data_IF_145783944767
#
_entry.id   IF_145783944767
#
_cell.length_a   1.000
_cell.length_b   1.000
_cell.length_c   1.000
_cell.angle_alpha   90.00
_cell.angle_beta   90.00
_cell.angle_gamma   90.00
#
_symmetry.space_group_name_H-M   'P 1'
#
loop_
_entity.id
_entity.type
_entity.pdbx_description
1 polymer ?
#
# COMPACT_ATOMS: atom_id res chain seq x y z
N UNK A 1 -26.37 58.09 63.37
CA UNK A 1 -26.88 56.36 63.70
C UNK A 1 -27.73 56.36 62.98
N UNK A 2 -27.31 55.88 61.62
CA UNK A 2 -28.86 55.29 60.61
C UNK A 2 -29.29 54.13 61.06
N UNK A 3 -30.78 54.44 61.36
CA UNK A 3 -31.18 53.53 61.69
C UNK A 3 -31.33 52.14 61.52
N UNK A 4 -31.82 51.51 62.56
CA UNK A 4 -31.87 50.09 62.00
C UNK A 4 -32.75 49.09 60.97
N UNK A 5 -33.85 50.13 60.80
CA UNK A 5 -34.94 49.86 59.39
C UNK A 5 -33.98 50.60 58.15
N UNK A 6 -33.19 51.26 58.31
CA UNK A 6 -32.53 51.55 56.65
C UNK A 6 -31.36 50.67 56.50
N UNK A 7 -30.81 50.12 57.29
CA UNK A 7 -30.03 48.81 57.24
C UNK A 7 -30.21 47.57 56.77
N UNK A 8 -31.90 47.16 56.97
CA UNK A 8 -32.95 46.50 56.65
C UNK A 8 -33.19 46.33 55.53
N UNK A 9 -33.50 47.50 55.05
CA UNK A 9 -34.61 48.06 53.89
C UNK A 9 -33.56 47.99 52.83
N UNK A 10 -31.96 48.25 52.72
CA UNK A 10 -31.35 47.75 51.75
C UNK A 10 -30.79 46.95 51.37
N UNK A 11 -30.50 46.27 52.71
CA UNK A 11 -30.38 44.54 52.38
C UNK A 11 -31.73 43.79 51.92
N UNK A 12 -32.37 43.93 52.34
CA UNK A 12 -33.66 43.42 51.55
C UNK A 12 -33.88 43.89 50.23
N UNK A 13 -33.19 45.23 49.56
CA UNK A 13 -33.38 45.28 47.84
C UNK A 13 -32.05 44.61 47.61
N UNK A 14 -31.34 44.54 48.03
CA UNK A 14 -29.74 43.71 47.79
C UNK A 14 -30.48 42.12 47.12
N UNK A 15 -30.88 41.66 48.46
CA UNK A 15 -31.12 39.93 48.42
C UNK A 15 -32.52 40.09 47.44
N UNK A 16 -33.81 40.84 47.01
CA UNK A 16 -34.25 41.04 46.28
C UNK A 16 -34.21 40.96 44.56
N UNK A 17 -32.77 42.13 44.44
CA UNK A 17 -32.50 41.97 42.87
C UNK A 17 -31.75 41.04 42.66
N UNK A 18 -30.90 40.50 43.88
CA UNK A 18 -29.92 38.90 43.31
C UNK A 18 -31.02 38.19 43.22
N UNK A 19 -32.12 37.76 44.18
CA UNK A 19 -32.77 36.75 43.53
C UNK A 19 -33.80 37.17 42.33
N UNK A 20 -34.50 37.86 42.08
CA UNK A 20 -34.81 38.49 40.74
C UNK A 20 -33.74 38.25 39.49
N UNK A 21 -32.31 38.33 39.43
CA UNK A 21 -31.35 38.35 38.65
C UNK A 21 -31.07 37.23 38.53
N UNK A 22 -30.86 36.21 39.57
CA UNK A 22 -30.70 34.48 39.48
C UNK A 22 -31.69 33.94 38.33
N UNK A 23 -32.98 34.27 39.19
CA UNK A 23 -34.41 33.89 38.00
C UNK A 23 -34.38 34.18 36.30
N UNK A 24 -34.10 35.62 36.51
CA UNK A 24 -34.21 35.60 35.03
C UNK A 24 -33.14 35.15 34.38
N UNK A 25 -31.85 35.19 34.98
CA UNK A 25 -30.54 34.38 34.41
C UNK A 25 -30.61 33.20 34.21
N UNK A 26 -31.57 31.90 34.75
CA UNK A 26 -31.61 31.00 35.03
C UNK A 26 -32.84 30.27 34.14
N UNK A 27 -33.59 31.21 34.45
CA UNK A 27 -35.12 30.85 33.43
C UNK A 27 -34.83 30.89 32.12
N UNK A 28 -34.54 31.67 31.49
CA UNK A 28 -35.06 32.00 29.99
C UNK A 28 -33.83 31.53 29.18
N UNK A 29 -32.79 31.12 29.68
CA UNK A 29 -31.82 30.72 28.38
C UNK A 29 -31.72 28.73 28.79
N UNK A 30 -32.23 27.94 29.53
CA UNK A 30 -31.82 27.08 29.65
C UNK A 30 -32.90 25.94 28.98
N UNK A 31 -34.33 26.60 28.46
CA UNK A 31 -35.00 25.38 28.38
C UNK A 31 -34.72 26.02 26.65
N UNK A 32 -34.52 27.06 26.29
CA UNK A 32 -34.27 27.22 24.80
C UNK A 32 -32.34 26.32 24.02
N UNK A 33 -32.13 26.60 25.07
CA UNK A 33 -30.51 25.78 25.05
C UNK A 33 -30.17 24.45 25.41
N UNK A 34 -31.63 23.66 25.67
CA UNK A 34 -31.34 22.54 25.89
C UNK A 34 -32.43 22.24 25.24
N UNK A 35 -33.53 22.56 24.86
CA UNK A 35 -33.89 22.38 23.21
C UNK A 35 -33.23 22.08 22.51
N UNK A 36 -32.54 23.47 21.72
CA UNK A 36 -31.21 23.17 20.97
C UNK A 36 -30.52 22.02 21.06
N UNK A 37 -30.17 21.57 21.98
CA UNK A 37 -29.39 20.35 22.29
C UNK A 37 -29.90 18.96 22.34
N UNK A 38 -31.12 18.98 22.48
CA UNK A 38 -31.94 18.07 22.48
C UNK A 38 -31.82 17.78 20.66
N UNK A 39 -32.73 18.91 19.95
CA UNK A 39 -32.31 18.95 19.09
C UNK A 39 -31.50 18.80 17.99
N UNK A 40 -30.69 19.07 18.50
CA UNK A 40 -29.30 18.92 17.59
C UNK A 40 -28.18 17.45 18.11
N UNK A 41 -29.04 16.93 19.20
CA UNK A 41 -28.44 15.49 19.58
C UNK A 41 -29.87 14.25 18.72
N UNK A 42 -31.12 14.81 18.67
CA UNK A 42 -31.74 14.25 17.88
C UNK A 42 -31.66 13.97 16.39
N UNK A 43 -31.06 15.19 15.63
CA UNK A 43 -30.62 15.26 14.57
C UNK A 43 -29.57 14.21 14.26
N UNK A 44 -27.97 14.53 15.05
CA UNK A 44 -26.76 13.79 14.83
C UNK A 44 -26.93 12.44 15.08
N UNK A 45 -28.53 12.02 15.73
CA UNK A 45 -28.94 10.62 15.63
C UNK A 45 -29.18 9.87 15.01
N UNK A 46 -30.20 10.86 13.62
CA UNK A 46 -30.70 10.08 12.42
C UNK A 46 -30.23 10.29 11.84
N UNK A 47 -28.82 11.25 11.52
CA UNK A 47 -27.86 11.35 11.13
C UNK A 47 -26.75 10.47 10.93
N UNK A 48 -26.28 9.61 12.16
CA UNK A 48 -25.49 8.42 12.58
C UNK A 48 -26.22 7.32 11.92
N UNK A 49 -27.59 7.07 12.44
CA UNK A 49 -28.43 6.14 11.44
C UNK A 49 -28.64 6.06 9.99
N UNK A 50 -28.93 7.09 9.57
CA UNK A 50 -28.32 6.91 7.74
C UNK A 50 -27.15 6.85 7.62
N UNK A 51 -26.25 7.22 7.88
CA UNK A 51 -25.10 7.03 7.59
C UNK A 51 -24.37 5.61 7.45
N UNK A 52 -25.10 5.01 8.59
CA UNK A 52 -24.95 3.75 8.77
C UNK A 52 -25.96 3.07 8.20
N UNK A 53 -26.90 3.08 7.13
CA UNK A 53 -27.67 2.16 6.75
C UNK A 53 -27.01 2.66 4.96
N UNK A 54 -26.16 3.80 4.86
CA UNK A 54 -25.61 3.92 3.68
C UNK A 54 -25.04 3.23 3.65
N UNK A 55 -23.87 3.21 4.67
CA UNK A 55 -22.41 2.48 4.62
C UNK A 55 -22.63 1.03 4.35
N UNK A 56 -24.34 0.29 5.39
CA UNK A 56 -24.50 -0.99 4.96
C UNK A 56 -24.87 -1.44 3.72
N UNK A 57 -25.53 -0.81 2.66
CA UNK A 57 -25.96 -0.56 1.61
C UNK A 57 -25.13 -0.55 0.68
N UNK A 58 -23.89 0.09 0.70
CA UNK A 58 -22.34 0.09 -0.17
C UNK A 58 -21.75 -1.19 -0.09
N UNK A 59 -21.63 -1.21 1.63
CA UNK A 59 -20.57 -2.77 1.74
C UNK A 59 -21.07 -3.53 1.24
N UNK A 60 -22.74 -4.07 0.91
CA UNK A 60 -23.24 -4.93 0.53
C UNK A 60 -23.12 -4.71 -1.31
N UNK A 61 -23.15 -3.62 -1.84
CA UNK A 61 -22.88 -3.40 -3.17
C UNK A 61 -21.38 -3.80 -3.82
N UNK A 62 -20.41 -3.80 -2.68
CA UNK A 62 -19.45 -3.58 -2.86
C UNK A 62 -19.01 -5.11 -3.03
N UNK A 63 -19.10 -5.73 -1.66
CA UNK A 63 -19.65 -7.46 -1.65
C UNK A 63 -20.15 -7.98 -3.04
N UNK A 64 -21.12 -7.74 -3.63
CA UNK A 64 -21.75 -8.07 -4.60
C UNK A 64 -20.69 -7.79 -6.05
N UNK A 65 -20.04 -6.80 -5.94
CA UNK A 65 -19.30 -6.41 -7.04
C UNK A 65 -17.67 -7.48 -7.10
N UNK A 66 -17.45 -7.41 -5.63
CA UNK A 66 -15.97 -8.48 -5.75
C UNK A 66 -16.06 -9.73 -5.97
N UNK A 67 -17.52 -10.52 -5.35
CA UNK A 67 -17.99 -11.92 -5.61
C UNK A 67 -17.99 -12.14 -7.53
N UNK A 68 -18.88 -10.84 -7.98
CA UNK A 68 -18.88 -10.88 -9.98
C UNK A 68 -17.51 -11.02 -10.20
N UNK A 69 -16.80 -9.96 -9.60
CA UNK A 69 -15.15 -10.27 -10.23
C UNK A 69 -14.47 -11.31 -9.89
N UNK A 70 -14.49 -11.90 -8.56
CA UNK A 70 -14.41 -13.26 -8.24
C UNK A 70 -14.72 -14.23 -9.15
N UNK A 71 -15.77 -14.48 -9.62
CA UNK A 71 -16.19 -15.33 -10.85
C UNK A 71 -15.66 -15.26 -12.03
N UNK A 72 -15.62 -13.47 -12.66
CA UNK A 72 -15.02 -13.19 -13.79
C UNK A 72 -13.58 -13.66 -14.09
N UNK A 73 -13.14 -13.85 -12.63
CA UNK A 73 -11.39 -13.98 -12.84
C UNK A 73 -10.70 -14.85 -13.53
N UNK A 74 -11.47 -15.83 -13.76
CA UNK A 74 -10.70 -17.05 -14.21
C UNK A 74 -11.12 -17.19 -15.65
N UNK A 75 -12.28 -16.62 -15.96
CA UNK A 75 -12.15 -16.32 -17.69
C UNK A 75 -11.47 -14.69 -18.53
N UNK A 76 -11.34 -13.57 -17.42
CA UNK A 76 -10.54 -12.91 -17.93
C UNK A 76 -9.01 -13.39 -17.62
N UNK A 77 -8.42 -14.00 -16.62
CA UNK A 77 -7.14 -14.12 -16.53
C UNK A 77 -6.28 -15.30 -17.46
N UNK A 78 -7.54 -16.21 -18.10
CA UNK A 78 -7.10 -17.91 -18.23
C UNK A 78 -6.50 -17.35 -20.00
N UNK A 79 -5.02 -18.18 -19.95
CA UNK A 79 -3.76 -17.83 -20.92
C UNK A 79 -3.21 -16.73 -21.02
N UNK A 80 -3.83 -16.25 -19.95
CA UNK A 80 -3.30 -14.42 -20.44
C UNK A 80 -1.43 -14.12 -19.87
N UNK A 81 -0.82 -15.49 -18.98
CA UNK A 81 0.39 -15.41 -18.19
C UNK A 81 0.76 -16.54 -18.97
N UNK A 82 0.27 -17.55 -19.68
CA UNK A 82 0.35 -18.84 -20.39
C UNK A 82 2.06 -18.75 -20.87
N UNK A 83 2.63 -20.02 -20.23
CA UNK A 83 4.17 -20.63 -19.94
C UNK A 83 4.82 -19.24 -19.44
N UNK A 84 4.91 -18.39 -18.34
CA UNK A 84 5.38 -17.59 -17.90
C UNK A 84 5.89 -17.53 -16.56
N UNK A 85 7.15 -17.59 -15.93
CA UNK A 85 7.36 -17.63 -14.36
C UNK A 85 7.14 -16.00 -14.27
N UNK A 86 6.69 -16.11 -12.82
CA UNK A 86 6.66 -14.79 -11.72
C UNK A 86 7.26 -15.10 -10.47
N UNK A 87 7.76 -14.01 -10.23
CA UNK A 87 8.44 -13.88 -9.16
C UNK A 87 7.91 -12.97 -8.28
N UNK A 88 7.57 -13.33 -7.26
CA UNK A 88 6.43 -12.42 -5.88
C UNK A 88 7.28 -11.37 -4.65
N UNK A 89 7.18 -10.81 -4.29
CA UNK A 89 7.84 -9.94 -3.49
C UNK A 89 6.83 -9.51 -2.58
N UNK A 90 7.10 -9.70 -1.31
CA UNK A 90 6.56 -8.97 -0.21
C UNK A 90 6.92 -8.54 0.54
N UNK A 91 6.71 -7.03 0.73
CA UNK A 91 7.13 -5.97 1.37
C UNK A 91 6.86 -6.31 3.09
N UNK A 92 7.50 -5.41 4.22
CA UNK A 92 7.31 -5.91 5.22
C UNK A 92 5.57 -5.19 6.42
N UNK A 93 4.88 -4.11 4.94
CA UNK A 93 3.80 -4.21 5.67
C UNK A 93 2.80 -4.64 4.37
N UNK A 94 2.99 -5.53 3.93
CA UNK A 94 2.21 -6.08 2.72
C UNK A 94 1.18 -7.10 3.66
N UNK A 95 -0.42 -7.26 3.40
CA UNK A 95 -0.78 -8.12 4.17
C UNK A 95 -0.65 -9.70 3.01
N UNK A 96 -0.45 -10.59 4.09
CA UNK A 96 -0.56 -11.91 3.62
C UNK A 96 -1.78 -12.38 2.71
N UNK A 97 -2.79 -12.38 3.18
CA UNK A 97 -4.22 -12.29 2.00
C UNK A 97 -3.92 -11.74 0.60
N UNK A 98 -2.80 -10.74 0.67
CA UNK A 98 -3.30 -9.88 -0.97
C UNK A 98 -2.13 -10.43 -1.54
N UNK A 99 -0.90 -11.12 -0.80
CA UNK A 99 0.47 -11.72 -1.31
C UNK A 99 -0.60 -13.34 -2.23
N UNK A 100 -1.34 -13.76 -1.57
CA UNK A 100 -1.79 -15.37 -1.47
C UNK A 100 -2.95 -14.90 -2.45
N UNK A 101 -3.54 -13.89 -2.45
CA UNK A 101 -4.59 -13.55 -3.69
C UNK A 101 -4.04 -13.52 -5.32
N UNK A 102 -2.88 -12.72 -5.22
CA UNK A 102 -2.06 -12.23 -5.92
C UNK A 102 -1.38 -13.56 -6.96
N UNK A 103 -0.75 -14.51 -5.82
CA UNK A 103 -0.26 -15.44 -6.40
C UNK A 103 -1.20 -16.26 -6.95
N UNK A 104 -2.59 -16.73 -6.37
CA UNK A 104 -3.34 -17.52 -6.97
C UNK A 104 -3.97 -17.46 -7.98
N UNK A 105 -3.98 -16.08 -8.64
CA UNK A 105 -4.57 -15.26 -9.61
C UNK A 105 -3.33 -15.30 -10.76
N UNK A 106 -2.38 -15.39 -10.16
CA UNK A 106 -1.24 -15.40 -11.37
C UNK A 106 -0.95 -16.49 -12.06
N UNK A 107 -1.12 -17.78 -10.88
CA UNK A 107 -1.43 -19.18 -11.31
C UNK A 107 -2.73 -19.56 -12.35
N UNK A 108 -3.68 -19.14 -12.12
CA UNK A 108 -4.99 -18.83 -12.63
C UNK A 108 -5.18 -18.13 -14.00
N UNK A 109 -3.96 -17.62 -14.01
CA UNK A 109 -3.61 -16.49 -15.72
C UNK A 109 -2.95 -17.59 -16.33
N UNK A 110 -2.23 -18.86 -15.76
CA UNK A 110 -1.38 -19.96 -16.85
C UNK A 110 0.19 -20.00 -16.11
N UNK A 111 0.53 -18.52 -15.24
CA UNK A 111 1.83 -18.47 -14.52
C UNK A 111 2.10 -19.41 -13.59
N UNK A 112 3.56 -19.45 -14.09
CA UNK A 112 4.48 -20.28 -12.94
C UNK A 112 5.14 -20.06 -11.85
N UNK A 113 4.02 -19.48 -10.24
CA UNK A 113 5.30 -18.72 -9.58
C UNK A 113 6.53 -19.76 -9.42
N UNK A 114 7.32 -18.79 -9.21
CA UNK A 114 8.66 -19.37 -8.92
C UNK A 114 9.72 -19.50 -7.60
N UNK A 115 8.98 -18.62 -6.77
CA UNK A 115 8.70 -18.47 -5.31
C UNK A 115 8.17 -17.23 -4.71
N UNK A 116 8.00 -17.05 -3.82
CA UNK A 116 7.74 -15.53 -2.99
C UNK A 116 8.72 -15.34 -1.63
N UNK A 117 9.42 -14.04 -2.20
CA UNK A 117 10.31 -13.40 -0.95
C UNK A 117 9.93 -12.25 -0.43
N UNK A 118 10.19 -12.57 0.78
CA UNK A 118 9.50 -11.37 1.69
C UNK A 118 10.81 -10.58 1.92
N UNK A 119 10.42 -9.36 1.94
CA UNK A 119 11.86 -8.36 2.17
C UNK A 119 11.47 -7.66 3.35
N UNK A 120 12.24 -8.27 4.68
CA UNK A 120 12.60 -8.02 5.89
C UNK A 120 12.20 -6.16 6.26
N UNK A 121 11.86 -5.75 7.35
CA UNK A 121 12.15 -4.57 7.86
C UNK A 121 13.52 -3.86 7.88
N UNK A 122 14.66 -4.79 8.29
CA UNK A 122 15.83 -4.60 7.71
C UNK A 122 15.96 -3.92 6.58
N UNK A 123 15.62 -4.50 5.57
CA UNK A 123 15.69 -4.15 3.95
C UNK A 123 15.63 -2.46 3.51
N UNK A 124 14.66 -2.36 4.07
CA UNK A 124 13.65 -1.03 3.88
C UNK A 124 13.92 -0.08 4.88
N UNK A 125 14.97 -0.04 6.38
CA UNK A 125 15.37 0.39 7.17
C UNK A 125 16.35 1.31 6.64
N UNK A 126 16.42 2.64 6.65
CA UNK A 126 17.65 3.63 6.64
C UNK A 126 18.74 3.29 7.40
N UNK A 127 19.05 2.64 8.15
CA UNK A 127 19.73 2.80 8.98
C UNK A 127 20.55 1.38 9.15
N UNK A 128 20.07 0.01 7.86
CA UNK A 128 20.64 -0.91 7.61
C UNK A 128 21.58 -0.65 5.94
N UNK A 129 21.19 0.95 5.56
CA UNK A 129 21.78 1.16 3.89
C UNK A 129 22.92 0.82 3.61
N UNK A 130 24.28 1.06 4.81
CA UNK A 130 25.46 0.92 4.26
C UNK A 130 25.67 -0.84 4.90
N UNK A 131 25.03 -1.18 5.73
CA UNK A 131 24.94 -3.22 5.76
C UNK A 131 24.67 -3.54 4.62
N UNK A 132 23.24 -3.33 3.96
CA UNK A 132 23.06 -3.94 2.73
C UNK A 132 23.69 -3.78 1.52
N UNK A 133 24.29 -2.70 0.87
CA UNK A 133 25.29 -2.03 0.25
C UNK A 133 27.07 -2.87 -0.23
N UNK A 134 27.14 -2.98 1.68
CA UNK A 134 28.49 -4.02 2.01
C UNK A 134 27.98 -5.21 1.57
N UNK A 135 26.74 -5.89 1.88
CA UNK A 135 26.47 -7.21 1.07
C UNK A 135 26.37 -7.18 -0.39
N UNK A 136 25.35 -6.36 -0.92
CA UNK A 136 25.26 -6.63 -2.71
C UNK A 136 26.41 -6.10 -2.79
N UNK A 137 27.31 -5.53 -2.49
CA UNK A 137 28.94 -4.85 -3.52
C UNK A 137 30.17 -6.30 -3.55
N UNK A 138 29.77 -7.27 -2.51
CA UNK A 138 30.34 -8.39 -1.90
C UNK A 138 30.67 -9.26 -3.15
N UNK A 139 31.94 -10.09 -3.49
CA UNK A 139 31.29 -10.90 -4.91
C UNK A 139 30.62 -12.09 -4.77
N UNK A 140 29.56 -11.98 -4.19
CA UNK A 140 27.96 -12.97 -4.87
C UNK A 140 27.61 -12.25 -5.99
N UNK A 141 28.54 -11.43 -6.58
CA UNK A 141 27.62 -11.03 -7.90
C UNK A 141 27.77 -12.56 -9.12
N UNK A 142 26.90 -12.18 -9.88
CA UNK A 142 26.72 -13.65 -10.64
C UNK A 142 27.46 -13.33 -11.97
N UNK A 143 28.29 -14.45 -12.22
CA UNK A 143 29.52 -14.58 -12.99
C UNK A 143 29.23 -13.49 -13.96
N UNK A 144 30.11 -12.58 -14.76
CA UNK A 144 30.03 -11.83 -15.93
C UNK A 144 28.78 -10.92 -15.70
N UNK A 145 27.52 -10.64 -14.65
CA UNK A 145 27.22 -9.53 -14.31
C UNK A 145 27.81 -8.50 -14.12
N UNK A 146 27.29 -7.39 -13.87
CA UNK A 146 27.82 -6.20 -13.50
C UNK A 146 26.59 -5.37 -13.15
N UNK A 147 26.54 -4.67 -11.66
CA UNK A 147 25.45 -3.87 -11.07
C UNK A 147 25.32 -2.78 -11.78
N UNK A 148 24.49 -1.97 -12.19
CA UNK A 148 23.85 -0.62 -12.60
C UNK A 148 24.92 0.09 -11.70
N UNK A 149 25.28 1.00 -12.58
CA UNK A 149 26.03 2.62 -11.97
C UNK A 149 25.55 3.79 -11.53
N UNK A 150 24.13 3.24 -12.23
CA UNK A 150 23.14 4.87 -12.47
C UNK A 150 22.55 5.61 -11.31
N UNK A 151 22.27 4.25 -10.42
CA UNK A 151 22.06 4.52 -9.17
C UNK A 151 22.39 3.68 -8.05
N UNK A 152 23.35 4.28 -6.59
CA UNK A 152 23.82 3.45 -5.88
C UNK A 152 23.45 3.53 -4.67
N UNK A 153 21.59 3.86 -4.29
CA UNK A 153 20.98 4.17 -3.10
C UNK A 153 20.94 2.11 -2.77
N UNK A 154 21.26 1.90 -1.80
CA UNK A 154 20.31 0.92 -1.08
C UNK A 154 19.06 -0.33 -2.12
N UNK A 155 18.23 0.53 -2.05
CA UNK A 155 16.86 0.05 -3.06
C UNK A 155 17.38 -0.28 -3.92
N UNK A 156 17.98 0.48 -4.98
CA UNK A 156 18.14 0.16 -6.62
C UNK A 156 19.63 -0.58 -6.73
N UNK A 157 20.27 -0.72 -5.68
CA UNK A 157 22.00 -1.68 -5.91
C UNK A 157 20.60 -3.37 -5.43
N UNK A 158 20.12 -3.10 -4.68
CA UNK A 158 19.78 -4.44 -3.84
C UNK A 158 18.07 -5.30 -5.12
N UNK A 159 17.53 -4.03 -5.70
CA UNK A 159 16.70 -4.33 -6.79
C UNK A 159 17.61 -4.80 -8.17
N UNK A 160 18.55 -4.60 -8.19
CA UNK A 160 19.22 -4.32 -9.44
C UNK A 160 20.01 -5.90 -9.14
N UNK A 161 20.45 -6.48 -8.02
CA UNK A 161 21.16 -7.50 -7.47
C UNK A 161 20.24 -8.83 -7.49
N UNK A 162 19.07 -8.70 -6.68
CA UNK A 162 18.16 -9.38 -6.76
C UNK A 162 17.48 -9.77 -8.98
N UNK A 163 17.09 -8.59 -9.45
CA UNK A 163 16.77 -8.68 -10.70
C UNK A 163 17.82 -10.03 -12.00
N UNK A 164 19.06 -9.42 -11.37
CA UNK A 164 19.91 -10.44 -12.54
C UNK A 164 20.00 -11.47 -11.61
N UNK A 165 19.88 -11.76 -10.32
CA UNK A 165 19.65 -12.91 -10.17
C UNK A 165 18.48 -14.20 -10.22
N UNK A 166 17.58 -13.16 -10.11
CA UNK A 166 15.83 -14.19 -10.21
C UNK A 166 15.51 -14.06 -11.86
N UNK A 167 15.65 -12.95 -12.41
CA UNK A 167 14.63 -12.40 -13.90
C UNK A 167 15.47 -12.99 -14.44
N UNK A 168 14.91 -13.28 -15.75
CA UNK A 168 15.24 -13.96 -17.50
C UNK A 168 14.33 -12.95 -18.22
N UNK A 169 15.33 -11.50 -18.91
CA UNK A 169 14.85 -10.84 -19.44
C UNK A 169 15.75 -11.08 -20.60
N UNK A 170 16.76 -9.77 -20.90
CA UNK A 170 17.19 -9.93 -22.18
C UNK A 170 18.15 -10.67 -22.30
N UNK A 171 19.07 -10.80 -21.03
CA UNK A 171 20.12 -11.43 -20.45
C UNK A 171 19.72 -13.15 -20.24
N UNK A 172 20.16 -14.52 -20.15
CA UNK A 172 19.75 -15.51 -19.78
C UNK A 172 19.73 -15.39 -18.44
N UNK A 173 18.78 -16.56 -18.01
CA UNK A 173 19.02 -16.54 -16.73
C UNK A 173 20.18 -16.98 -16.15
N UNK A 174 20.71 -16.77 -14.81
CA UNK A 174 21.64 -16.99 -13.81
C UNK A 174 21.97 -18.45 -13.53
N UNK A 175 23.13 -19.16 -13.38
CA UNK A 175 23.00 -20.55 -12.74
C UNK A 175 22.66 -20.48 -11.68
N UNK A 176 22.42 -21.81 -11.48
CA UNK A 176 21.66 -21.89 -10.32
C UNK A 176 22.35 -22.24 -9.01
N UNK A 177 23.20 -22.17 -8.94
CA UNK A 177 24.00 -22.32 -7.85
C UNK A 177 24.91 -21.14 -7.67
N UNK A 178 24.77 -19.76 -8.20
CA UNK A 178 24.64 -18.69 -8.45
C UNK A 178 23.76 -17.50 -7.56
N UNK A 179 22.46 -17.96 -8.34
CA UNK A 179 21.26 -17.24 -7.70
C UNK A 179 20.77 -17.93 -6.60
N UNK A 180 21.42 -18.53 -6.50
CA UNK A 180 21.42 -20.06 -4.71
C UNK A 180 22.16 -19.06 -3.84
N UNK A 181 23.41 -18.67 -4.13
CA UNK A 181 24.42 -17.67 -3.40
C UNK A 181 23.78 -16.48 -3.16
N UNK A 182 23.51 -15.93 -4.20
CA UNK A 182 22.59 -14.53 -3.99
C UNK A 182 21.56 -14.49 -2.74
N UNK A 183 20.57 -15.55 -2.76
CA UNK A 183 19.81 -15.54 -1.87
C UNK A 183 20.46 -15.88 -0.36
N UNK A 184 21.17 -16.97 -0.57
CA UNK A 184 21.36 -17.26 0.81
C UNK A 184 22.31 -15.72 1.23
N UNK A 185 23.07 -14.94 1.03
CA UNK A 185 23.89 -14.05 1.68
C UNK A 185 22.78 -12.91 2.17
N UNK A 186 21.45 -12.97 1.16
CA UNK A 186 20.69 -11.87 1.60
C UNK A 186 19.85 -12.23 2.81
N UNK A 187 19.65 -13.64 2.82
CA UNK A 187 18.96 -14.40 3.25
C UNK A 187 19.63 -14.42 5.36
N UNK A 188 21.45 -14.99 5.03
CA UNK A 188 21.97 -14.85 6.37
C UNK A 188 21.91 -13.94 7.09
N UNK A 189 22.04 -12.69 6.05
CA UNK A 189 22.38 -10.97 6.40
C UNK A 189 20.89 -10.49 7.14
N UNK A 190 19.91 -11.21 6.67
CA UNK A 190 18.70 -10.81 7.49
C UNK A 190 17.96 -10.24 6.78
N UNK A 191 18.20 -9.54 5.41
CA UNK A 191 17.72 -8.75 4.39
C UNK A 191 16.17 -9.38 3.33
N UNK A 192 16.09 -10.80 3.39
CA UNK A 192 14.91 -11.36 2.81
C UNK A 192 14.98 -12.53 3.65
N UNK A 193 13.66 -13.27 3.38
CA UNK A 193 13.29 -14.61 3.72
C UNK A 193 12.84 -15.26 2.57
N UNK A 194 12.15 -16.52 2.90
CA UNK A 194 11.39 -17.40 1.95
C UNK A 194 11.69 -18.05 2.62
N UNK A 195 10.43 -19.07 2.80
CA UNK A 195 9.79 -20.60 2.76
C UNK A 195 10.28 -21.94 1.34
N UNK A 196 10.36 -20.77 0.35
CA UNK A 196 10.27 -22.36 -0.54
C UNK A 196 11.67 -22.83 -0.47
N UNK A 197 11.82 -24.24 -0.56
CA UNK A 197 13.33 -24.95 -0.76
C UNK A 197 14.36 -24.52 -1.78
N UNK A 198 13.90 -24.24 -3.00
CA UNK A 198 14.66 -23.27 -4.16
C UNK A 198 13.39 -22.48 -4.48
N UNK A 199 14.43 -20.93 -5.20
CA UNK A 199 13.11 -20.36 -5.86
C UNK A 199 13.97 -20.12 -7.15
N UNK A 200 13.25 -20.25 -8.13
CA UNK A 200 13.20 -20.23 -9.99
C UNK A 200 13.57 -19.14 -10.39
N UNK A 201 14.16 -18.99 -11.55
CA UNK A 201 14.50 -17.68 -12.72
C UNK A 201 13.10 -17.28 -12.83
N UNK A 202 12.10 -16.17 -12.85
CA UNK A 202 11.11 -15.60 -13.05
C UNK A 202 11.50 -14.89 -14.42
N UNK A 203 10.32 -14.67 -15.18
CA UNK A 203 10.45 -13.80 -16.33
C UNK A 203 9.92 -12.51 -15.57
N UNK A 204 9.08 -12.61 -14.78
CA UNK A 204 8.59 -11.22 -14.39
C UNK A 204 8.12 -11.15 -13.10
N UNK A 205 8.43 -10.09 -12.49
CA UNK A 205 7.84 -9.57 -10.88
C UNK A 205 6.80 -8.74 -10.39
N UNK A 206 6.19 -9.17 -9.26
CA UNK A 206 5.00 -8.67 -8.53
C UNK A 206 5.46 -8.42 -7.27
N UNK A 207 5.52 -7.00 -6.57
CA UNK A 207 5.83 -6.43 -5.51
C UNK A 207 4.47 -6.18 -5.15
N UNK A 208 4.19 -7.13 -3.85
CA UNK A 208 3.31 -6.26 -3.33
C UNK A 208 3.29 -5.61 -1.89
N UNK A 209 3.05 -4.59 -1.90
CA UNK A 209 3.00 -3.71 -0.74
C UNK A 209 1.65 -3.27 0.25
N UNK A 210 2.04 -2.82 1.23
CA UNK A 210 1.06 -2.62 2.22
C UNK A 210 -0.18 -0.97 1.29
N UNK A 211 -0.28 -0.48 2.38
CA UNK A 211 -1.47 0.83 1.94
C UNK A 211 -0.42 2.09 2.21
N UNK A 212 -0.91 2.75 2.85
CA UNK A 212 -0.76 4.73 3.61
C UNK A 212 0.74 3.90 4.66
N UNK A 213 1.77 4.71 4.19
CA UNK A 213 2.46 4.97 5.23
C UNK A 213 2.16 6.27 6.38
N UNK A 214 2.55 6.10 7.55
CA UNK A 214 2.61 6.92 8.69
C UNK A 214 3.44 7.92 8.52
N UNK A 215 3.92 9.27 9.16
CA UNK A 215 4.93 10.37 8.86
C UNK A 215 6.20 9.56 9.72
N UNK A 216 5.89 8.28 10.35
CA UNK A 216 7.76 7.92 10.74
C UNK A 216 8.14 6.55 9.84
N UNK A 217 7.26 6.31 8.74
CA UNK A 217 8.09 5.49 7.72
C UNK A 217 9.42 6.32 6.92
N UNK A 218 9.58 7.36 7.17
CA UNK A 218 10.81 7.72 6.79
C UNK A 218 11.00 7.21 4.96
N UNK A 219 12.07 6.86 4.92
CA UNK A 219 12.57 6.44 3.40
C UNK A 219 11.62 4.97 2.77
N UNK A 220 11.07 4.02 3.65
CA UNK A 220 10.71 2.71 3.64
C UNK A 220 10.08 2.61 2.09
N UNK A 221 9.00 3.50 1.63
CA UNK A 221 8.30 3.44 0.68
C UNK A 221 9.08 3.73 -0.41
N UNK A 222 9.97 4.65 -0.16
CA UNK A 222 10.81 5.32 -1.87
C UNK A 222 12.62 3.87 -2.12
N UNK A 223 12.34 3.44 -0.41
CA UNK A 223 13.17 2.15 -1.00
C UNK A 223 12.72 0.95 -1.54
N UNK A 224 11.39 0.97 -1.41
CA UNK A 224 10.41 -0.27 -2.50
C UNK A 224 10.45 -0.21 -3.47
N UNK A 225 10.00 1.66 -3.89
CA UNK A 225 9.92 2.26 -5.33
C UNK A 225 11.06 2.34 -6.54
N UNK A 226 12.10 2.18 -5.23
CA UNK A 226 13.65 1.98 -6.30
C UNK A 226 14.02 0.71 -6.11
N UNK A 227 13.75 -0.40 -5.22
CA UNK A 227 13.93 -1.79 -5.64
C UNK A 227 13.12 -1.91 -6.81
N UNK A 228 12.01 -1.55 -6.91
CA UNK A 228 11.24 -2.55 -8.48
C UNK A 228 11.74 -1.61 -9.15
N UNK A 229 12.08 -0.43 -9.25
CA UNK A 229 12.33 0.42 -10.85
C UNK A 229 13.77 -0.25 -10.96
N UNK A 230 14.50 -0.63 -10.16
CA UNK A 230 16.23 -1.38 -10.76
C UNK A 230 15.93 -2.58 -10.97
N UNK A 231 14.42 -3.25 -10.62
CA UNK A 231 14.16 -4.72 -11.13
C UNK A 231 14.11 -4.99 -12.33
N UNK A 232 12.84 -3.83 -12.66
CA UNK A 232 12.48 -4.17 -13.64
C UNK A 232 13.22 -4.12 -15.21
N UNK A 233 14.50 -3.98 -15.34
CA UNK A 233 15.06 -4.01 -16.16
C UNK A 233 15.41 -5.48 -16.56
N UNK A 234 15.65 -6.03 -15.77
CA UNK A 234 16.00 -7.49 -15.83
C UNK A 234 14.77 -8.69 -16.36
N UNK A 235 13.57 -8.29 -16.45
CA UNK A 235 12.46 -9.14 -16.71
C UNK A 235 11.87 -8.57 -17.79
N UNK A 236 10.69 -9.46 -18.08
CA UNK A 236 9.81 -8.72 -19.21
C UNK A 236 8.71 -8.06 -18.50
N UNK A 237 8.25 -7.63 -17.62
CA UNK A 237 7.51 -7.04 -16.51
C UNK A 237 7.58 -6.91 -14.76
N UNK A 238 7.41 -5.99 -14.45
CA UNK A 238 7.49 -5.69 -13.04
C UNK A 238 6.30 -5.01 -12.30
N UNK A 239 5.38 -5.15 -11.43
CA UNK A 239 4.44 -4.58 -10.77
C UNK A 239 4.55 -4.29 -9.64
N UNK A 240 4.33 -3.10 -8.80
CA UNK A 240 4.36 -2.79 -7.89
C UNK A 240 2.76 -2.44 -7.47
N UNK A 241 2.10 -3.38 -6.28
CA UNK A 241 0.77 -3.43 -6.05
C UNK A 241 0.86 -3.04 -4.71
N UNK A 242 0.06 -2.12 -4.64
CA UNK A 242 -0.35 -1.32 -2.90
C UNK A 242 -1.43 -1.57 -2.80
N UNK A 243 -2.16 -1.55 -1.64
CA UNK A 243 -3.29 -1.88 -0.67
C UNK A 243 -3.77 -0.08 -0.71
N UNK A 244 -5.44 0.48 -0.96
CA UNK A 244 -5.90 1.07 -0.64
C UNK A 244 -5.28 2.53 0.04
N UNK A 245 -4.77 3.75 -0.52
CA UNK A 245 -3.99 4.65 0.36
C UNK A 245 -2.50 4.56 0.07
N UNK A 246 -1.45 3.26 -0.68
CA UNK A 246 -0.70 3.49 -0.87
C UNK A 246 -0.14 4.39 -2.35
N UNK A 247 -0.97 5.04 -2.85
CA UNK A 247 -0.95 6.34 -3.55
C UNK A 247 -0.52 7.33 -3.20
N UNK A 248 -0.79 7.75 -1.81
CA UNK A 248 -0.70 8.72 -1.14
C UNK A 248 0.91 9.33 0.27
N UNK A 249 1.53 10.17 -0.31
CA UNK A 249 2.06 10.18 0.69
C UNK A 249 4.07 9.95 0.76
N UNK A 250 4.44 9.63 1.17
CA UNK A 250 5.45 8.53 1.06
C UNK A 250 5.48 7.54 0.47
N UNK A 251 4.47 6.41 0.79
CA UNK A 251 4.00 5.34 0.31
C UNK A 251 5.06 4.92 -1.14
N UNK A 252 5.09 3.56 -1.38
CA UNK A 252 5.79 2.83 -2.32
C UNK A 252 5.11 2.77 -4.20
N UNK A 253 3.96 2.98 -3.91
CA UNK A 253 3.21 3.40 -4.88
C UNK A 253 3.27 5.12 -5.70
N UNK A 254 2.89 5.94 -4.55
CA UNK A 254 2.84 7.50 -4.40
C UNK A 254 4.43 7.78 -5.29
N UNK A 255 5.49 7.51 -4.34
CA UNK A 255 7.04 7.71 -4.80
C UNK A 255 7.13 6.98 -6.32
N UNK A 256 7.10 6.18 -6.63
CA UNK A 256 6.58 5.63 -7.86
C UNK A 256 6.10 6.40 -9.11
N UNK A 257 5.02 6.63 -8.58
CA UNK A 257 4.09 7.54 -9.65
C UNK A 257 4.15 9.57 -9.74
N UNK A 258 5.26 9.69 -8.75
CA UNK A 258 5.71 10.59 -8.50
C UNK A 258 6.86 10.87 -9.16
N UNK A 259 7.68 9.87 -9.77
CA UNK A 259 8.85 10.35 -10.50
C UNK A 259 8.57 10.06 -11.47
N UNK A 260 8.90 10.53 -12.67
CA UNK A 260 9.00 10.52 -13.80
C UNK A 260 9.71 9.26 -14.59
N UNK A 261 11.40 8.76 -13.69
CA UNK A 261 12.31 8.02 -14.11
C UNK A 261 11.23 6.54 -13.46
N UNK A 262 11.06 6.50 -12.31
CA UNK A 262 10.86 5.47 -11.70
C UNK A 262 8.75 4.91 -12.40
N UNK A 263 8.25 5.70 -12.80
CA UNK A 263 6.79 5.60 -12.99
C UNK A 263 7.12 4.85 -14.83
N UNK A 264 8.12 5.37 -15.88
CA UNK A 264 8.38 4.83 -16.41
C UNK A 264 8.77 3.49 -16.78
N UNK A 265 9.87 2.87 -15.64
CA UNK A 265 9.98 1.71 -15.49
C UNK A 265 9.09 0.98 -15.14
N UNK A 266 8.31 0.66 -13.93
CA UNK A 266 7.48 -0.02 -13.03
C UNK A 266 5.79 0.50 -13.21
N UNK A 267 5.18 -0.42 -13.39
CA UNK A 267 3.49 -0.54 -13.77
C UNK A 267 3.53 -0.54 -11.98
N UNK A 268 2.28 0.00 -11.83
CA UNK A 268 1.40 0.00 -10.10
C UNK A 268 0.46 0.09 -10.28
N UNK A 269 -0.39 -0.30 -9.35
CA UNK A 269 -2.01 -1.02 -8.96
C UNK A 269 -2.19 -0.35 -7.43
N UNK A 270 -3.08 0.41 -6.95
CA UNK A 270 -2.92 1.16 -5.48
C UNK A 270 -4.25 0.37 -4.99
N UNK A 271 -4.90 -0.55 -5.24
CA UNK A 271 -6.46 -1.15 -4.90
C UNK A 271 -6.04 -2.91 -4.66
N UNK A 272 -4.93 -3.41 -4.19
CA UNK A 272 -4.84 -4.74 -4.22
C UNK A 272 -5.42 -5.46 -3.24
N UNK A 273 -6.32 -4.62 -2.17
CA UNK A 273 -7.03 -5.01 -0.82
C UNK A 273 -8.54 -5.18 -1.77
N UNK A 274 -8.53 -4.85 -3.18
CA UNK A 274 -9.64 -4.94 -3.64
C UNK A 274 -9.92 -6.33 -4.72
N UNK A 275 -10.73 -7.08 -5.04
CA UNK A 275 -10.94 -8.01 -6.42
C UNK A 275 -10.63 -7.60 -7.67
N UNK A 276 -10.88 -6.09 -8.31
CA UNK A 276 -10.51 -5.76 -9.15
C UNK A 276 -9.04 -5.41 -9.04
N UNK A 277 -8.53 -4.72 -7.93
CA UNK A 277 -6.73 -4.75 -8.30
C UNK A 277 -6.03 -5.71 -8.21
N UNK A 278 -6.69 -7.00 -8.11
CA UNK A 278 -5.87 -8.19 -7.85
C UNK A 278 -5.84 -8.90 -9.40
N UNK A 279 -6.69 -8.82 -9.94
CA UNK A 279 -6.69 -9.14 -11.53
C UNK A 279 -6.13 -8.45 -12.13
N UNK A 280 -6.38 -6.49 -11.75
CA UNK A 280 -5.72 -5.70 -12.78
C UNK A 280 -4.17 -5.53 -12.66
N UNK A 281 -3.56 -6.47 -11.66
CA UNK A 281 -2.19 -6.59 -11.36
C UNK A 281 -1.70 -7.73 -12.14
N UNK A 282 -2.38 -9.01 -12.24
CA UNK A 282 -2.17 -9.71 -13.00
C UNK A 282 -2.40 -9.99 -14.55
N UNK A 283 -3.23 -8.97 -14.86
CA UNK A 283 -3.39 -8.26 -16.10
C UNK A 283 -2.66 -7.58 -16.72
N UNK A 284 -2.17 -6.51 -15.54
CA UNK A 284 -1.16 -5.23 -15.83
C UNK A 284 0.26 -6.24 -15.65
N UNK A 285 0.56 -7.32 -15.39
CA UNK A 285 1.65 -8.09 -15.41
C UNK A 285 1.59 -8.72 -17.15
N UNK A 286 0.47 -9.50 -17.38
CA UNK A 286 0.09 -9.79 -18.98
C UNK A 286 0.33 -8.80 -19.80
N UNK A 287 0.14 -7.39 -19.62
CA UNK A 287 0.03 -6.37 -20.55
C UNK A 287 2.00 -6.21 -20.93
N UNK A 288 2.44 -6.64 -19.56
CA UNK A 288 3.87 -5.94 -19.92
C UNK A 288 4.97 -7.28 -20.72
N UNK A 289 4.86 -8.29 -20.20
CA UNK A 289 4.97 -9.73 -21.12
C UNK A 289 4.79 -9.53 -22.47
N UNK A 290 3.73 -8.70 -22.91
CA UNK A 290 3.10 -8.66 -24.58
C UNK A 290 3.71 -7.34 -25.00
N UNK A 291 4.82 -6.36 -24.26
CA UNK A 291 5.30 -5.51 -24.70
C UNK A 291 4.81 -4.04 -24.52
N UNK A 292 3.64 -4.08 -23.65
CA UNK A 292 2.76 -3.11 -23.14
C UNK A 292 4.13 -1.95 -22.51
N UNK A 293 3.57 -0.58 -22.26
CA UNK A 293 4.45 0.06 -21.60
C UNK A 293 4.10 0.11 -19.79
N UNK A 294 5.09 0.53 -19.30
CA UNK A 294 4.63 0.57 -17.73
C UNK A 294 3.26 1.48 -17.47
N UNK A 295 2.22 1.43 -16.42
CA UNK A 295 0.83 2.51 -16.67
C UNK A 295 0.81 2.00 -14.96
N UNK A 296 -0.51 2.85 -14.62
CA UNK A 296 -0.71 3.72 -13.27
C UNK A 296 -1.90 3.35 -13.40
N UNK A 297 -2.85 2.36 -12.39
CA UNK A 297 -3.85 1.75 -12.11
C UNK A 297 -4.68 1.66 -10.80
N UNK A 298 -5.84 1.60 -11.03
CA UNK A 298 -6.75 1.26 -9.78
C UNK A 298 -7.02 2.78 -9.60
N UNK A 299 -7.38 3.18 -7.98
CA UNK A 299 -8.15 4.34 -7.62
C UNK A 299 -7.64 5.61 -7.14
N UNK A 300 -6.70 5.09 -6.56
CA UNK A 300 -5.73 6.49 -6.10
C UNK A 300 -5.03 7.73 -6.91
N UNK A 301 -4.41 8.65 -6.01
CA UNK A 301 -3.78 9.76 -7.06
C UNK A 301 -3.15 9.23 -7.54
N UNK A 302 -2.66 9.84 -9.19
CA UNK A 302 -1.65 9.39 -10.58
C UNK A 302 -2.31 8.29 -11.13
N UNK A 303 -3.29 7.64 -10.57
CA UNK A 303 -3.53 6.30 -11.47
C UNK A 303 -4.30 7.15 -12.66
N UNK A 304 -4.20 6.42 -14.36
CA UNK A 304 -4.88 6.75 -15.54
C UNK A 304 -5.99 6.10 -15.61
N UNK A 305 -6.26 4.78 -15.51
CA UNK A 305 -7.35 4.00 -15.49
C UNK A 305 -7.32 3.26 -14.29
N UNK A 306 -8.83 2.71 -14.00
CA UNK A 306 -9.00 1.83 -13.15
C UNK A 306 -8.33 0.35 -13.75
N UNK A 307 -8.38 -0.27 -14.81
CA UNK A 307 -7.29 -1.58 -15.17
C UNK A 307 -6.88 -1.06 -16.82
N UNK A 308 -6.21 -2.19 -17.21
CA UNK A 308 -5.45 -2.13 -18.23
C UNK A 308 -6.59 -1.99 -18.92
N UNK A 309 -6.75 -1.17 -20.11
CA UNK A 309 -7.17 -0.86 -21.49
C UNK A 309 -7.12 -2.40 -22.34
N UNK A 310 -8.18 -2.67 -23.16
CA UNK A 310 -8.17 -3.46 -24.07
C UNK A 310 -7.38 -2.97 -25.71
#
# INVERSE_FOLDING_TARGET
MISLRSHAISLAAVFLALAVGVVLGSGLLSDTVLSGLRKDKADLHQQINTLTDDKNALNEKLSAAGEFDSMMAPRILRDTLGGKSVVIFRTPDAADDDVDSVTRLATQGGATVTGTISLTPQFVDANSSEKLLSVVNSPILPAGRQLSTKSVDQGSQAGDLLGIALLSGREPAVADDQRDTVLAALRETGFISYDAERVGAANTAVIVTGGNLGDDAGNRGSTVARFAAALAPHGAGTVLAGRDGSATGTAAVAVTRSDPALSSAVTTVDDVDAQSGRITSVLALADLVRGGKPGQFGIGQGASSVTVPQ
#
